data_IF_801205074109
#
_entry.id   IF_801205074109
#
_cell.length_a   1.000
_cell.length_b   1.000
_cell.length_c   1.000
_cell.angle_alpha   90.00
_cell.angle_beta   90.00
_cell.angle_gamma   90.00
#
_symmetry.space_group_name_H-M   'P 1'
#
loop_
_entity.id
_entity.type
_entity.pdbx_description
1 polymer ?
#
# COMPACT_ATOMS: atom_id res chain seq x y z
N UNK A 1 31.65 6.47 11.65
CA UNK A 1 31.73 6.72 10.37
C UNK A 1 30.76 7.75 9.85
N UNK A 2 30.73 8.56 8.58
CA UNK A 2 29.65 9.18 8.25
C UNK A 2 28.70 8.16 7.44
N UNK A 3 27.31 8.37 7.32
CA UNK A 3 26.46 7.73 7.05
C UNK A 3 26.94 7.72 5.07
N UNK A 4 26.65 6.25 4.54
CA UNK A 4 27.45 6.03 3.18
C UNK A 4 26.14 6.56 2.18
N UNK A 5 24.89 6.99 2.51
CA UNK A 5 24.07 7.82 2.40
C UNK A 5 24.02 8.75 2.22
N UNK A 6 23.99 10.24 1.24
CA UNK A 6 23.86 11.36 1.54
C UNK A 6 22.19 11.88 1.98
N UNK A 7 21.39 11.00 2.04
CA UNK A 7 20.20 11.28 2.20
C UNK A 7 19.34 11.36 3.86
N UNK A 8 20.87 10.11 4.86
CA UNK A 8 20.48 10.65 6.02
C UNK A 8 20.36 11.17 6.44
N UNK A 9 19.95 11.88 7.70
CA UNK A 9 18.90 11.06 8.23
C UNK A 9 17.40 11.84 7.34
N UNK A 10 17.29 12.79 6.64
CA UNK A 10 16.23 13.21 6.47
C UNK A 10 14.96 12.23 5.84
N UNK A 11 15.70 11.08 4.88
CA UNK A 11 14.73 10.21 4.26
C UNK A 11 13.83 9.56 5.09
N UNK A 12 14.48 8.77 6.34
CA UNK A 12 13.67 7.90 7.33
C UNK A 12 12.87 8.56 8.40
N UNK A 13 13.01 10.06 8.26
CA UNK A 13 12.30 10.91 9.33
C UNK A 13 11.17 11.54 8.18
N UNK A 14 11.42 11.77 7.13
CA UNK A 14 10.37 11.83 6.07
C UNK A 14 8.85 10.67 5.94
N UNK A 15 10.17 9.59 5.51
CA UNK A 15 8.95 8.31 5.31
C UNK A 15 8.64 7.93 6.60
N UNK A 16 8.82 8.17 8.20
CA UNK A 16 7.93 8.21 9.47
C UNK A 16 6.79 9.11 10.12
N UNK A 17 7.20 10.28 9.52
CA UNK A 17 5.79 11.24 9.12
C UNK A 17 5.13 11.02 8.16
N UNK A 18 5.42 10.49 7.51
CA UNK A 18 4.28 10.27 5.94
C UNK A 18 3.50 8.75 7.01
N UNK A 19 4.24 7.60 7.20
CA UNK A 19 3.75 7.19 7.67
C UNK A 19 2.36 7.01 8.64
N UNK A 20 3.36 8.10 9.81
CA UNK A 20 2.42 8.41 10.94
C UNK A 20 0.94 9.08 10.16
N UNK A 21 0.90 9.94 9.32
CA UNK A 21 -0.30 10.81 8.43
C UNK A 21 -1.12 9.40 8.04
N UNK A 22 -0.27 8.33 7.07
CA UNK A 22 -0.90 7.62 6.46
C UNK A 22 -2.05 6.64 7.45
N UNK A 23 -1.66 6.75 8.66
CA UNK A 23 -2.32 6.11 9.49
C UNK A 23 -3.26 6.69 10.82
N UNK A 24 -3.17 7.97 10.42
CA UNK A 24 -4.32 8.95 11.52
C UNK A 24 -5.60 8.69 9.88
N UNK A 25 -5.25 9.28 8.98
CA UNK A 25 -6.18 8.65 8.11
C UNK A 25 -6.97 7.29 8.10
N UNK A 26 -6.08 6.46 8.16
CA UNK A 26 -7.15 5.13 8.64
C UNK A 26 -7.63 5.11 9.59
N UNK A 27 -7.38 5.48 10.74
CA UNK A 27 -8.20 5.43 12.15
C UNK A 27 -8.99 6.59 12.13
N UNK A 28 -8.71 7.69 11.39
CA UNK A 28 -10.10 8.09 10.63
C UNK A 28 -11.24 8.14 10.50
N UNK A 29 -10.80 7.46 9.28
CA UNK A 29 -11.84 6.59 8.26
C UNK A 29 -12.57 5.31 9.14
N UNK A 30 -11.96 4.61 10.15
CA UNK A 30 -12.42 3.44 11.17
C UNK A 30 -13.42 4.52 11.95
N UNK A 31 -12.99 5.29 12.59
CA UNK A 31 -13.73 5.94 13.40
C UNK A 31 -14.99 7.00 13.17
N UNK A 32 -15.32 7.33 11.68
CA UNK A 32 -16.33 7.75 11.23
C UNK A 32 -16.77 7.07 9.96
N UNK A 33 -16.56 5.85 10.49
CA UNK A 33 -17.39 4.65 9.60
C UNK A 33 -17.95 4.92 8.17
N UNK A 34 -16.78 5.99 7.64
CA UNK A 34 -16.66 6.17 6.26
C UNK A 34 -16.00 5.21 5.34
N UNK A 35 -16.42 3.94 4.66
CA UNK A 35 -15.25 3.03 4.46
C UNK A 35 -15.29 3.16 2.83
N UNK A 36 -14.60 4.37 2.62
CA UNK A 36 -14.54 4.45 1.33
C UNK A 36 -13.04 3.04 0.89
N UNK A 37 -13.24 2.36 0.21
CA UNK A 37 -12.24 0.95 0.20
C UNK A 37 -11.21 0.89 -0.73
N UNK A 38 -11.18 2.47 -1.00
CA UNK A 38 -10.07 2.28 -2.47
C UNK A 38 -9.24 3.43 -1.60
N UNK A 39 -9.43 4.23 -0.64
CA UNK A 39 -8.88 5.16 -0.24
C UNK A 39 -8.04 4.23 1.38
N UNK A 40 -8.66 3.46 1.88
CA UNK A 40 -8.85 2.71 2.74
C UNK A 40 -7.37 1.29 2.57
N UNK A 41 -7.09 0.79 1.53
CA UNK A 41 -6.50 -0.25 0.84
C UNK A 41 -5.51 0.97 0.51
N UNK A 42 -5.16 2.09 -0.08
CA UNK A 42 -4.06 2.60 -0.48
C UNK A 42 -3.34 3.10 0.60
N UNK A 43 -4.28 3.63 1.88
CA UNK A 43 -3.46 4.07 2.68
C UNK A 43 -3.23 3.37 3.60
N UNK A 44 -3.53 2.11 3.50
CA UNK A 44 -3.16 0.70 4.45
C UNK A 44 -1.75 0.69 4.08
N UNK A 45 -1.27 0.04 2.55
CA UNK A 45 -0.54 -0.15 1.74
C UNK A 45 0.58 0.89 1.81
N UNK A 46 0.46 2.03 1.60
CA UNK A 46 1.10 3.00 1.46
C UNK A 46 1.92 3.47 3.07
N UNK A 47 1.46 3.32 3.87
CA UNK A 47 2.21 2.76 5.39
C UNK A 47 2.90 1.78 5.68
N UNK A 48 2.63 0.34 4.92
CA UNK A 48 3.67 -0.36 5.28
C UNK A 48 4.37 0.06 4.18
N UNK A 49 4.83 0.75 3.28
CA UNK A 49 5.76 0.89 2.08
C UNK A 49 6.80 1.88 3.02
N UNK A 50 6.05 2.84 3.90
CA UNK A 50 6.92 4.29 4.07
C UNK A 50 7.78 3.53 5.56
N UNK A 51 6.86 2.91 6.33
CA UNK A 51 7.47 1.91 7.30
C UNK A 51 8.50 0.87 6.90
N UNK A 52 8.88 0.19 5.74
CA UNK A 52 9.44 -0.53 5.26
C UNK A 52 10.90 0.54 4.67
N UNK A 53 10.54 1.37 4.32
CA UNK A 53 11.61 2.51 3.64
C UNK A 53 12.37 3.14 4.18
N UNK A 54 11.79 4.13 6.34
CA UNK A 54 12.39 4.23 6.71
C UNK A 54 13.31 2.97 7.50
N UNK A 55 13.05 1.74 7.86
CA UNK A 55 13.60 0.80 8.87
C UNK A 55 14.83 0.66 7.85
N UNK A 56 14.78 0.25 6.31
CA UNK A 56 15.41 0.02 5.26
C UNK A 56 16.53 1.08 5.62
N UNK A 57 16.19 2.69 5.58
CA UNK A 57 17.42 3.49 5.56
C UNK A 57 17.91 4.02 6.40
N UNK A 58 17.61 3.51 8.03
CA UNK A 58 17.80 3.41 9.45
C UNK A 58 18.95 1.58 9.35
N UNK A 59 18.71 0.63 9.32
CA UNK A 59 19.00 -0.37 9.61
C UNK A 59 20.41 -0.55 8.63
N UNK A 60 20.24 0.26 7.07
CA UNK A 60 21.60 -0.17 6.27
C UNK A 60 22.20 1.00 6.16
N UNK A 61 21.97 2.14 7.01
CA UNK A 61 22.48 3.68 7.47
C UNK A 61 24.10 3.55 6.91
N UNK A 62 24.99 2.80 7.98
CA UNK A 62 26.14 2.11 7.94
C UNK A 62 26.76 1.43 7.23
N UNK A 63 25.94 -0.08 7.00
CA UNK A 63 26.44 -1.09 6.74
C UNK A 63 25.57 -1.45 5.08
N UNK A 64 26.38 -2.22 4.60
CA UNK A 64 25.77 -2.57 3.21
C UNK A 64 25.87 -4.01 2.88
N UNK A 65 26.10 -4.81 4.28
CA UNK A 65 25.61 -6.15 4.31
C UNK A 65 24.70 -6.92 4.19
N UNK A 66 23.76 -7.97 3.62
CA UNK A 66 22.71 -8.45 3.74
C UNK A 66 22.67 -9.18 5.01
N UNK A 67 22.16 -9.19 6.21
CA UNK A 67 22.44 -9.51 7.56
C UNK A 67 20.75 -10.31 7.84
N UNK A 68 19.99 -10.16 7.35
CA UNK A 68 18.43 -10.34 7.55
C UNK A 68 18.03 -10.76 6.47
N UNK A 69 18.04 -12.04 5.48
CA UNK A 69 17.44 -12.57 4.24
C UNK A 69 16.04 -12.65 4.07
N UNK A 70 15.30 -13.14 5.36
CA UNK A 70 13.89 -13.40 5.29
C UNK A 70 13.19 -12.26 5.57
N UNK A 71 13.74 -10.97 6.05
CA UNK A 71 13.08 -9.86 5.74
C UNK A 71 13.63 -9.16 4.01
N UNK A 72 14.79 -9.18 3.94
CA UNK A 72 14.36 -8.68 2.67
C UNK A 72 13.64 -9.07 1.40
N UNK A 73 13.29 -10.71 1.75
CA UNK A 73 12.80 -11.35 1.07
C UNK A 73 11.27 -10.92 1.13
N UNK A 74 10.43 -10.47 2.48
CA UNK A 74 9.05 -10.12 2.84
C UNK A 74 9.24 -9.09 2.15
N UNK A 75 9.75 -7.40 2.60
CA UNK A 75 10.18 -6.07 1.95
C UNK A 75 10.23 -6.35 0.29
N UNK A 76 10.47 -7.00 -0.78
CA UNK A 76 10.39 -7.09 -1.93
C UNK A 76 9.16 -8.00 -2.84
N UNK A 77 8.65 -8.56 -1.92
CA UNK A 77 7.17 -9.23 -2.06
C UNK A 77 6.05 -7.33 -2.03
N UNK A 78 6.29 -6.96 -0.56
CA UNK A 78 5.41 -6.59 -0.61
C UNK A 78 5.46 -5.12 -1.30
N UNK A 79 7.12 -4.57 -1.89
CA UNK A 79 7.51 -3.52 -2.63
C UNK A 79 6.28 -3.69 -3.92
N UNK A 80 6.47 -5.42 -4.21
CA UNK A 80 6.15 -5.47 -5.54
C UNK A 80 4.24 -5.84 -5.50
N UNK A 81 3.73 -5.84 -4.34
CA UNK A 81 2.46 -5.92 -3.96
C UNK A 81 1.85 -4.48 -4.39
N UNK A 82 2.23 -3.58 -3.92
CA UNK A 82 2.18 -1.97 -3.72
C UNK A 82 2.37 -1.46 -4.81
N UNK A 83 3.29 -1.38 -5.83
CA UNK A 83 3.78 -1.14 -6.76
C UNK A 83 2.38 -1.34 -7.92
N UNK A 84 1.24 -2.57 -7.67
CA UNK A 84 0.13 -2.85 -8.33
C UNK A 84 -1.49 -2.36 -7.82
N UNK A 85 -0.78 -2.78 -6.39
CA UNK A 85 -2.20 -1.44 -5.18
C UNK A 85 -2.16 -0.27 -5.55
N UNK A 86 -1.24 0.54 -5.87
CA UNK A 86 -1.14 2.13 -6.23
C UNK A 86 -1.84 2.18 -7.33
N UNK A 87 -1.82 1.63 -8.74
CA UNK A 87 -2.86 2.35 -10.19
C UNK A 87 -3.77 1.87 -9.51
N UNK A 88 -4.05 0.59 -9.16
CA UNK A 88 -5.50 0.33 -8.71
C UNK A 88 -6.27 0.74 -7.65
N UNK A 89 -5.97 1.08 -6.34
CA UNK A 89 -6.38 1.94 -5.95
C UNK A 89 -7.13 3.52 -6.55
N UNK A 90 -5.92 4.14 -7.09
CA UNK A 90 -6.33 5.38 -8.18
C UNK A 90 -7.59 5.03 -8.97
N UNK A 91 -7.60 3.79 -9.71
CA UNK A 91 -8.53 3.76 -10.96
C UNK A 91 -9.66 4.05 -9.89
N UNK A 92 -9.97 2.62 -8.75
CA UNK A 92 -11.03 2.95 -8.18
C UNK A 92 -11.45 4.37 -7.69
N UNK A 93 -10.71 4.87 -6.88
CA UNK A 93 -11.18 6.04 -6.28
C UNK A 93 -11.50 6.90 -7.62
N UNK A 94 -11.01 7.29 -8.66
CA UNK A 94 -11.14 7.83 -10.45
C UNK A 94 -12.74 7.19 -10.38
N UNK A 95 -13.55 6.45 -10.49
CA UNK A 95 -14.08 5.70 -11.08
C UNK A 95 -15.29 5.93 -9.54
N UNK A 96 -14.91 6.13 -8.71
CA UNK A 96 -16.48 6.69 -7.63
C UNK A 96 -16.46 7.80 -7.93
N UNK A 97 -15.45 8.42 -8.13
CA UNK A 97 -15.15 10.55 -8.41
C UNK A 97 -15.88 11.09 -9.53
N UNK A 98 -15.73 9.63 -10.49
CA UNK A 98 -16.73 10.08 -11.68
C UNK A 98 -17.86 9.57 -12.31
N UNK A 99 -18.67 9.07 -11.38
CA UNK A 99 -20.00 8.39 -11.30
C UNK A 99 -20.75 9.36 -10.02
N UNK A 100 -19.89 10.14 -8.89
CA UNK A 100 -20.60 11.33 -8.44
C UNK A 100 -20.35 12.51 -9.67
N UNK A 101 -19.49 12.27 -10.33
CA UNK A 101 -19.39 13.87 -11.08
C UNK A 101 -20.38 14.00 -12.40
N UNK A 102 -20.64 12.71 -12.75
CA UNK A 102 -21.41 12.60 -14.07
C UNK A 102 -23.06 12.25 -13.33
N UNK A 103 -23.36 12.61 -12.33
CA UNK A 103 -24.72 12.53 -11.98
C UNK A 103 -25.20 11.23 -11.99
N UNK A 104 -24.65 9.90 -12.34
CA UNK A 104 -25.26 8.99 -12.97
C UNK A 104 -26.36 8.40 -11.56
N UNK A 105 -27.10 7.70 -12.09
CA UNK A 105 -27.67 7.48 -11.16
C UNK A 105 -27.00 5.74 -10.52
N UNK A 106 -26.98 5.92 -8.96
CA UNK A 106 -25.93 4.94 -8.55
C UNK A 106 -26.60 3.94 -9.19
N UNK A 107 -26.10 2.27 -9.19
CA UNK A 107 -26.21 1.52 -9.89
C UNK A 107 -27.63 0.94 -8.99
N UNK A 108 -29.09 0.72 -9.43
CA UNK A 108 -29.85 0.40 -8.87
C UNK A 108 -30.02 -1.38 -8.34
N UNK A 109 -28.67 -2.00 -8.93
CA UNK A 109 -28.87 -3.44 -8.37
C UNK A 109 -27.87 -4.09 -7.23
N UNK A 110 -28.13 -4.25 -5.71
CA UNK A 110 -27.31 -4.52 -5.10
C UNK A 110 -26.22 -6.00 -5.29
N UNK A 111 -26.56 -6.59 -6.81
CA UNK A 111 -25.50 -7.46 -7.06
C UNK A 111 -24.50 -6.38 -8.31
N UNK A 112 -24.61 -5.63 -8.31
CA UNK A 112 -23.50 -4.61 -9.01
C UNK A 112 -22.68 -3.95 -8.12
N UNK A 113 -23.53 -3.73 -6.99
CA UNK A 113 -22.57 -3.42 -6.05
C UNK A 113 -21.63 -4.54 -5.08
N UNK A 114 -21.87 -5.92 -5.04
CA UNK A 114 -21.41 -6.62 -4.98
C UNK A 114 -20.14 -7.35 -5.99
N UNK A 115 -19.99 -6.88 -6.74
CA UNK A 115 -19.81 -7.35 -7.95
C UNK A 115 -18.20 -6.15 -7.63
N UNK A 116 -18.99 -5.13 -7.78
CA UNK A 116 -17.60 -3.89 -7.61
C UNK A 116 -16.80 -4.15 -5.99
N UNK A 117 -17.69 -4.36 -5.29
CA UNK A 117 -16.77 -4.61 -4.05
C UNK A 117 -15.73 -5.97 -4.34
N UNK A 118 -16.33 -7.13 -4.91
CA UNK A 118 -15.25 -8.32 -5.22
C UNK A 118 -14.02 -8.24 -6.11
N UNK A 119 -14.19 -7.17 -7.25
CA UNK A 119 -13.28 -6.40 -7.66
C UNK A 119 -12.51 -5.94 -6.89
N UNK A 120 -12.64 -5.02 -6.48
CA UNK A 120 -11.75 -3.68 -5.38
C UNK A 120 -10.91 -4.88 -4.36
N UNK A 121 -11.48 -5.66 -3.80
CA UNK A 121 -11.00 -6.89 -2.83
C UNK A 121 -10.09 -7.96 -3.20
N UNK A 122 -10.43 -8.04 -4.72
CA UNK A 122 -9.47 -8.83 -5.71
C UNK A 122 -8.67 -8.12 -5.87
N UNK A 123 -8.26 -6.82 -6.61
CA UNK A 123 -7.09 -6.00 -6.76
C UNK A 123 -6.68 -5.59 -6.00
N UNK A 124 -7.55 -5.15 -4.42
CA UNK A 124 -6.49 -4.38 -3.48
C UNK A 124 -6.11 -5.78 -2.28
N UNK A 125 -6.33 -6.78 -2.68
CA UNK A 125 -5.57 -7.98 -1.74
C UNK A 125 -5.58 -8.95 -2.16
N UNK A 126 -5.93 -9.57 -3.21
CA UNK A 126 -5.74 -10.74 -3.82
C UNK A 126 -4.71 -10.74 -4.63
N UNK A 127 -4.65 -9.87 -5.58
CA UNK A 127 -3.53 -10.25 -6.53
C UNK A 127 -2.25 -9.85 -5.89
N UNK A 128 -2.53 -8.40 -5.17
CA UNK A 128 -1.21 -8.48 -4.23
C UNK A 128 -0.36 -9.69 -3.28
N UNK A 129 -0.88 -10.86 -3.01
CA UNK A 129 -0.71 -11.25 -2.44
C UNK A 129 -0.60 -12.68 -2.81
N UNK A 130 -1.65 -13.23 -4.31
CA UNK A 130 -1.04 -13.94 -5.16
C UNK A 130 0.91 -13.77 -5.28
N UNK A 131 1.11 -12.43 -5.94
CA UNK A 131 2.32 -12.47 -6.67
C UNK A 131 3.06 -12.24 -5.59
N UNK A 132 2.75 -11.41 -4.09
CA UNK A 132 4.01 -11.61 -3.10
C UNK A 132 4.05 -12.99 -2.61
N UNK A 133 3.38 -14.13 -2.54
CA UNK A 133 2.91 -15.39 -2.23
C UNK A 133 3.70 -16.75 -2.94
N UNK A 134 3.29 -17.71 -2.92
CA UNK A 134 4.69 -18.92 -2.79
C UNK A 134 4.57 -19.47 -4.89
N UNK A 135 4.20 -18.09 -5.92
CA UNK A 135 4.40 -18.29 -6.86
C UNK A 135 6.08 -17.95 -7.15
N UNK A 136 6.37 -17.19 -6.60
CA UNK A 136 8.05 -17.47 -7.02
C UNK A 136 8.71 -18.27 -5.70
N UNK A 137 8.20 -19.20 -5.56
CA UNK A 137 8.93 -20.44 -4.60
C UNK A 137 9.46 -21.34 -5.67
N UNK A 138 8.53 -21.35 -7.02
CA UNK A 138 8.08 -22.54 -7.60
C UNK A 138 8.87 -22.09 -8.77
N UNK A 139 9.40 -21.46 -9.00
CA UNK A 139 10.79 -21.26 -10.06
C UNK A 139 12.42 -20.98 -9.73
N UNK A 140 12.53 -21.28 -8.12
CA UNK A 140 13.94 -21.40 -8.07
C UNK A 140 14.22 -23.24 -7.90
#
# INVERSE_FOLDING_TARGET
MPAVDPTYPLFPIACSIASAMMLLVLLTSFIRQSWNLGVTFLCFWLFFEDLTNAINAIVWSDNTDIKFYVYCDIVSHLQLAISIVKPAATLIITRRLHLISSLQPVPPSKAARYRNLAIEWTLGLVIPLLVGGPLCESYR
#
